data_IF_616358755911
#
_entry.id   IF_616358755911
#
_cell.length_a   1.000
_cell.length_b   1.000
_cell.length_c   1.000
_cell.angle_alpha   90.00
_cell.angle_beta   90.00
_cell.angle_gamma   90.00
#
_symmetry.space_group_name_H-M   'P 1'
#
loop_
_entity.id
_entity.type
_entity.pdbx_description
1 polymer ?
#
# COMPACT_ATOMS: atom_id res chain seq x y z
N UNK A 1 -6.27 7.26 9.42
CA UNK A 1 -6.92 6.43 9.66
C UNK A 1 -6.82 5.29 8.39
N UNK A 2 -6.23 4.34 8.44
CA UNK A 2 -6.64 3.30 7.51
C UNK A 2 -7.49 2.36 7.55
N UNK A 3 -8.87 3.29 7.98
CA UNK A 3 -10.22 2.55 7.20
C UNK A 3 -10.58 2.39 6.15
N UNK A 4 -9.66 1.41 5.32
CA UNK A 4 -9.84 1.39 4.14
C UNK A 4 -9.62 -0.44 3.52
N UNK A 5 -9.16 -0.62 4.64
CA UNK A 5 -8.96 -2.39 4.83
C UNK A 5 -10.29 -3.56 4.11
N UNK A 6 -11.34 -2.80 4.80
CA UNK A 6 -12.43 -3.01 4.68
C UNK A 6 -13.04 -3.13 2.99
N UNK A 7 -12.37 -2.10 1.91
CA UNK A 7 -13.49 -2.22 0.88
C UNK A 7 -12.74 -2.98 -0.35
N UNK A 8 -11.83 -3.49 -0.29
CA UNK A 8 -10.75 -4.53 -1.03
C UNK A 8 -10.55 -6.01 -0.71
N UNK A 9 -10.82 -7.10 -1.07
CA UNK A 9 -10.08 -8.11 -0.53
C UNK A 9 -9.26 -8.72 -1.16
N UNK A 10 -8.35 -9.47 -0.33
CA UNK A 10 -6.70 -10.02 -0.86
C UNK A 10 -6.68 -10.30 -2.33
N UNK A 11 -8.17 -11.27 -2.78
CA UNK A 11 -8.09 -11.35 -4.12
C UNK A 11 -8.25 -10.27 -5.12
N UNK A 12 -8.80 -9.33 -4.68
CA UNK A 12 -9.04 -7.71 -5.56
C UNK A 12 -7.44 -7.60 -5.76
N UNK A 13 -7.06 -7.45 -4.62
CA UNK A 13 -5.62 -7.07 -4.70
C UNK A 13 -4.57 -7.89 -5.50
N UNK A 14 -4.60 -8.87 -5.24
CA UNK A 14 -3.77 -10.15 -6.09
C UNK A 14 -4.31 -9.45 -7.68
N UNK A 15 -5.53 -9.22 -7.73
CA UNK A 15 -5.78 -8.99 -9.63
C UNK A 15 -4.87 -7.18 -10.11
N UNK A 16 -4.43 -6.74 -9.11
CA UNK A 16 -3.89 -4.88 -9.16
C UNK A 16 -2.35 -5.26 -9.43
N UNK A 17 -2.05 -6.24 -9.61
CA UNK A 17 -0.77 -6.69 -9.70
C UNK A 17 -0.29 -6.51 -11.09
N UNK A 18 -1.01 -5.94 -11.94
CA UNK A 18 -0.45 -5.67 -13.21
C UNK A 18 0.26 -4.04 -13.11
N UNK A 19 0.07 -3.08 -11.94
CA UNK A 19 0.90 -2.33 -11.99
C UNK A 19 1.29 -1.98 -10.82
N UNK A 20 2.16 -2.84 -9.48
CA UNK A 20 2.70 -2.47 -8.74
C UNK A 20 4.14 -1.43 -8.93
N UNK A 21 3.73 -0.94 -7.81
CA UNK A 21 5.40 -0.33 -7.60
C UNK A 21 6.13 -0.73 -6.27
N UNK A 22 7.69 -0.87 -6.80
CA UNK A 22 8.64 -1.20 -5.97
C UNK A 22 8.28 -0.61 -4.79
N UNK A 23 8.09 -0.71 -3.30
CA UNK A 23 8.57 -0.11 -2.39
C UNK A 23 10.20 -0.74 -1.43
N UNK A 24 10.59 0.72 -1.42
CA UNK A 24 12.47 0.43 -0.73
C UNK A 24 11.96 0.56 0.46
N UNK A 25 11.20 0.69 1.18
CA UNK A 25 10.88 0.93 2.74
C UNK A 25 12.43 1.79 3.21
N UNK A 26 12.31 3.10 2.47
CA UNK A 26 13.67 4.18 3.07
C UNK A 26 12.89 4.56 4.25
N UNK A 27 11.59 4.67 4.71
CA UNK A 27 11.68 4.93 6.47
C UNK A 27 11.73 3.77 7.57
N UNK A 28 12.06 2.68 6.79
CA UNK A 28 12.85 1.42 7.87
C UNK A 28 11.25 1.23 8.98
N UNK A 29 10.31 1.12 7.94
CA UNK A 29 9.51 0.40 8.61
C UNK A 29 9.13 -1.38 8.81
N UNK A 30 8.65 -1.38 10.26
CA UNK A 30 8.56 -3.17 10.14
C UNK A 30 7.49 -3.69 9.68
N UNK A 31 7.41 -4.57 9.13
CA UNK A 31 6.58 -5.31 8.00
C UNK A 31 6.84 -6.91 8.98
N UNK A 32 6.05 -6.91 10.16
CA UNK A 32 6.42 -8.50 11.07
C UNK A 32 5.78 -10.06 10.29
N UNK A 33 4.67 -9.59 9.53
CA UNK A 33 4.26 -10.90 8.27
C UNK A 33 4.81 -11.12 7.50
N UNK A 34 5.81 -9.99 7.00
CA UNK A 34 6.27 -9.42 5.39
C UNK A 34 7.39 -9.43 5.18
N UNK A 35 8.82 -10.73 4.90
CA UNK A 35 10.20 -10.42 4.90
C UNK A 35 10.55 -9.69 3.76
N UNK A 36 9.86 -9.31 2.97
CA UNK A 36 9.97 -8.63 1.43
C UNK A 36 10.30 -9.47 0.55
N UNK A 37 10.92 -8.90 -0.59
CA UNK A 37 10.66 -7.24 -1.33
C UNK A 37 9.14 -7.24 -1.01
N UNK A 38 9.22 -5.95 -0.79
CA UNK A 38 7.68 -5.28 -1.16
C UNK A 38 7.09 -4.31 -2.40
N UNK A 39 6.21 -4.64 -2.81
CA UNK A 39 4.95 -3.66 -3.47
C UNK A 39 4.47 -2.73 -2.65
N UNK A 40 4.33 -1.33 -3.15
CA UNK A 40 3.11 -0.18 -3.45
C UNK A 40 1.81 -0.36 -3.83
N UNK A 41 1.07 -0.23 -3.59
CA UNK A 41 -0.49 0.06 -4.35
C UNK A 41 -1.15 1.52 -4.05
N UNK A 42 -1.91 2.39 -4.67
CA UNK A 42 -2.66 3.70 -4.30
C UNK A 42 -4.04 2.54 -3.60
N UNK A 43 -4.45 3.43 -2.21
CA UNK A 43 -5.74 3.12 -2.02
C UNK A 43 -6.79 4.55 -1.93
N UNK A 44 -7.69 3.81 -3.19
CA UNK A 44 -8.76 4.51 -2.94
C UNK A 44 -10.11 3.98 -2.29
N UNK A 45 -10.94 5.16 -1.57
CA UNK A 45 -12.36 5.25 -0.46
C UNK A 45 -13.12 4.53 -1.59
N UNK A 46 -13.00 2.87 -1.28
CA UNK A 46 -14.20 2.01 -1.90
C UNK A 46 -14.12 1.97 -3.20
N UNK A 47 -13.36 2.39 -4.02
CA UNK A 47 -12.42 2.08 -5.18
C UNK A 47 -11.67 1.31 -5.49
N UNK A 48 -11.41 0.75 -6.84
CA UNK A 48 -10.67 0.40 -7.61
C UNK A 48 -9.23 0.97 -7.72
N UNK A 49 -8.16 1.73 -7.69
CA UNK A 49 -7.33 2.83 -8.54
C UNK A 49 -7.24 1.91 -10.00
N UNK A 50 -7.79 2.69 -11.13
CA UNK A 50 -7.32 2.07 -12.43
C UNK A 50 -6.36 3.10 -13.19
N UNK A 51 -5.22 4.31 -12.22
CA UNK A 51 -4.65 4.53 -12.84
C UNK A 51 -4.93 6.08 -14.01
N UNK A 52 -6.39 5.83 -13.98
CA UNK A 52 -7.09 7.25 -14.90
C UNK A 52 -7.33 8.18 -13.73
N UNK A 53 -6.80 8.29 -12.70
CA UNK A 53 -7.12 9.29 -11.65
C UNK A 53 -5.93 9.26 -10.62
N UNK A 54 -5.83 11.07 -9.88
CA UNK A 54 -4.66 10.67 -8.88
C UNK A 54 -4.62 9.68 -8.14
N UNK A 55 -3.88 9.01 -7.29
CA UNK A 55 -3.43 7.59 -6.59
C UNK A 55 -3.94 8.11 -5.19
N UNK A 56 -3.98 9.59 -5.02
CA UNK A 56 -4.32 9.81 -3.28
C UNK A 56 -3.15 9.74 -2.66
N UNK A 57 -3.38 9.80 -1.44
CA UNK A 57 -1.95 9.70 -0.36
C UNK A 57 -2.21 8.37 0.22
N UNK A 58 -2.51 7.17 0.22
CA UNK A 58 -2.64 6.22 0.92
C UNK A 58 -2.05 5.04 -0.02
N UNK A 59 -1.59 4.24 0.63
CA UNK A 59 -0.83 3.06 0.01
C UNK A 59 -1.13 2.13 0.56
N UNK A 60 -1.61 0.49 0.32
CA UNK A 60 -1.16 -0.50 0.51
C UNK A 60 -0.09 -1.54 0.14
N UNK A 61 0.70 -2.06 1.24
CA UNK A 61 2.28 -2.50 0.84
C UNK A 61 1.86 -3.74 1.11
N UNK A 62 2.56 -4.74 -0.18
CA UNK A 62 2.27 -6.12 -0.62
C UNK A 62 3.37 -6.94 -0.87
N UNK A 63 3.70 -7.73 -0.60
CA UNK A 63 5.19 -8.53 -1.21
C UNK A 63 4.97 -9.36 -2.11
N UNK A 64 5.97 -9.21 -3.19
CA UNK A 64 6.01 -9.53 -4.65
C UNK A 64 5.76 -10.75 -4.83
N UNK A 65 6.30 -11.86 -3.96
CA UNK A 65 6.11 -13.39 -4.55
C UNK A 65 5.09 -13.91 -4.80
N UNK A 66 4.56 -13.16 -3.02
CA UNK A 66 3.03 -14.15 -2.59
C UNK A 66 1.67 -13.43 -3.01
N UNK A 67 2.12 -12.12 -3.29
CA UNK A 67 0.76 -11.13 -3.43
C UNK A 67 0.25 -11.08 -2.49
N UNK A 68 0.79 -11.51 -1.20
CA UNK A 68 0.14 -11.42 0.31
C UNK A 68 0.44 -9.90 0.78
N UNK A 69 -1.08 -9.69 1.29
CA UNK A 69 -0.35 -8.04 1.67
C UNK A 69 0.28 -8.28 2.91
N UNK A 70 1.10 -6.81 3.37
CA UNK A 70 2.16 -7.71 4.38
C UNK A 70 1.07 -6.59 5.81
N UNK A 71 0.56 -7.32 6.02
CA UNK A 71 -0.68 -7.28 7.08
C UNK A 71 -1.99 -6.29 7.10
N UNK A 72 -2.17 -5.57 7.56
CA UNK A 72 -3.25 -4.33 8.22
C UNK A 72 -2.70 -3.18 7.72
N UNK A 73 -1.44 -2.84 7.09
CA UNK A 73 -0.55 -1.91 6.80
C UNK A 73 -0.71 -0.92 5.93
N UNK A 74 -1.20 0.08 5.68
CA UNK A 74 -0.89 1.45 5.12
C UNK A 74 -0.19 1.97 5.50
N UNK A 75 0.40 2.63 4.26
CA UNK A 75 1.12 4.18 4.70
C UNK A 75 0.53 4.94 4.14
N UNK A 76 0.82 6.26 4.53
CA UNK A 76 0.25 7.28 3.85
C UNK A 76 1.82 9.05 3.65
N UNK A 77 1.31 9.41 2.52
CA UNK A 77 2.07 10.29 2.57
C UNK A 77 1.33 11.77 3.45
N UNK A 78 0.13 11.25 3.62
CA UNK A 78 -0.70 12.69 5.10
C UNK A 78 0.05 12.91 6.13
N UNK A 79 0.95 14.11 5.82
CA UNK A 79 1.93 14.99 7.11
C UNK A 79 3.11 14.25 6.87
N UNK A 80 3.43 13.13 5.80
CA UNK A 80 4.59 13.09 6.01
C UNK A 80 6.21 14.15 6.00
N UNK A 81 7.12 14.08 7.03
CA UNK A 81 7.88 15.00 7.26
C UNK A 81 8.43 15.45 5.59
N UNK A 82 8.52 14.47 4.36
CA UNK A 82 9.22 14.74 3.50
C UNK A 82 7.78 14.75 2.10
N UNK A 83 8.21 15.71 0.88
CA UNK A 83 7.07 15.20 -0.10
C UNK A 83 6.75 13.67 -0.59
N UNK A 84 8.06 12.88 -0.61
CA UNK A 84 7.65 12.15 -0.86
C UNK A 84 7.82 10.60 0.15
N UNK A 85 7.73 11.09 1.08
CA UNK A 85 7.98 10.25 2.45
C UNK A 85 6.47 9.37 2.77
N UNK A 86 6.69 8.53 3.60
CA UNK A 86 5.59 8.11 4.25
C UNK A 86 5.53 7.90 5.96
N UNK A 87 4.07 7.69 6.51
CA UNK A 87 3.94 7.74 7.71
C UNK A 87 3.26 6.22 7.85
N UNK A 88 3.37 5.15 8.68
CA UNK A 88 2.36 4.47 9.14
C UNK A 88 1.47 4.65 9.48
N UNK A 89 0.21 3.82 8.90
CA UNK A 89 -1.19 4.43 9.53
C UNK A 89 -1.53 3.69 10.91
N UNK A 90 -2.22 4.23 11.96
CA UNK A 90 -2.28 3.26 13.18
C UNK A 90 -3.96 3.43 13.32
#
# INVERSE_FOLDING_TARGET
>A
MCQLLYALSDAEVRHLSDEPQQYNNYEGFVFPDCPGPYEEYPVLKGKVYTGTTPPGPDRIIFQTFIGEVCGKCCVTHTNAPTPNGFLQCT
#
